data_IF_302872297617
#
_entry.id   IF_302872297617
#
_cell.length_a   1.000
_cell.length_b   1.000
_cell.length_c   1.000
_cell.angle_alpha   90.00
_cell.angle_beta   90.00
_cell.angle_gamma   90.00
#
_symmetry.space_group_name_H-M   'P 1'
#
loop_
_entity.id
_entity.type
_entity.pdbx_description
1 polymer ?
#
# COMPACT_ATOMS: atom_id res chain seq x y z
N UNK A 1 3.37 2.36 1.78
CA UNK A 1 2.46 1.02 1.71
C UNK A 1 3.42 -0.32 1.63
N UNK A 2 2.93 -0.84 2.68
CA UNK A 2 3.63 -2.32 2.50
C UNK A 2 2.60 -3.43 2.44
N UNK A 3 1.99 -3.45 1.14
CA UNK A 3 0.58 -4.31 1.12
C UNK A 3 0.56 -5.82 2.03
N UNK A 4 1.75 -6.03 1.87
CA UNK A 4 1.72 -7.54 2.74
C UNK A 4 1.42 -7.80 4.06
N UNK A 5 1.44 -6.26 5.05
CA UNK A 5 0.81 -6.00 5.97
C UNK A 5 -0.61 -5.46 6.27
N UNK A 6 -1.04 -5.80 4.70
CA UNK A 6 -2.14 -4.70 4.88
C UNK A 6 -3.56 -5.57 4.28
N UNK A 7 -2.97 -6.55 3.91
CA UNK A 7 -3.44 -7.56 2.75
C UNK A 7 -3.76 -8.72 4.01
N UNK A 8 -5.90 -9.58 4.26
CA UNK A 8 -5.43 -10.52 4.59
C UNK A 8 -4.77 -11.66 4.62
N UNK A 9 -4.73 -12.22 5.57
CA UNK A 9 -3.75 -13.49 5.75
C UNK A 9 -3.87 -14.67 4.41
N UNK A 10 -5.56 -14.89 3.61
CA UNK A 10 -5.59 -15.45 2.73
C UNK A 10 -4.93 -14.88 1.06
N UNK A 11 -4.43 -13.75 1.19
CA UNK A 11 -3.76 -12.72 0.00
C UNK A 11 -2.21 -13.49 -0.20
N UNK A 12 -1.54 -14.06 0.90
CA UNK A 12 -0.77 -13.65 1.64
C UNK A 12 0.16 -15.68 0.97
N UNK A 13 1.44 -15.09 -0.31
CA UNK A 13 1.61 -16.74 -0.45
C UNK A 13 2.78 -17.02 0.28
N UNK A 14 3.61 -18.33 -0.41
CA UNK A 14 4.93 -18.43 0.52
C UNK A 14 6.07 -17.59 0.36
N UNK A 15 6.61 -17.42 1.79
CA UNK A 15 7.38 -16.87 2.07
C UNK A 15 6.90 -15.08 2.66
N UNK A 16 5.66 -15.10 2.59
CA UNK A 16 4.91 -13.83 2.94
C UNK A 16 5.19 -13.09 1.90
N UNK A 17 4.54 -13.39 0.26
CA UNK A 17 5.06 -12.32 -0.76
C UNK A 17 3.31 -12.31 -0.95
N UNK A 18 3.08 -11.24 -1.16
CA UNK A 18 1.18 -11.16 -1.84
C UNK A 18 0.87 -11.36 -3.10
N UNK A 19 0.34 -12.55 -3.30
CA UNK A 19 0.13 -13.19 -4.81
C UNK A 19 -0.56 -12.79 -5.39
N UNK A 20 -1.62 -11.32 -4.99
CA UNK A 20 -2.53 -10.86 -6.22
C UNK A 20 -1.73 -9.91 -5.79
N UNK A 21 -1.61 -8.94 -7.48
CA UNK A 21 -1.17 -7.99 -7.23
C UNK A 21 -2.16 -6.75 -7.34
N UNK A 22 -3.42 -6.70 -7.65
CA UNK A 22 -4.54 -6.35 -7.60
C UNK A 22 -4.95 -5.96 -6.46
N UNK A 23 -4.99 -6.95 -5.44
CA UNK A 23 -5.15 -6.94 -3.84
C UNK A 23 -3.83 -6.16 -3.91
N UNK A 24 -2.67 -6.40 -3.69
CA UNK A 24 -1.60 -5.39 -3.86
C UNK A 24 -1.67 -3.62 -3.84
N UNK A 25 -2.53 -3.57 -4.91
CA UNK A 25 -2.93 -1.80 -5.29
C UNK A 25 -3.90 -1.57 -4.56
N UNK A 26 -5.18 -2.25 -4.18
CA UNK A 26 -6.62 -2.18 -3.48
C UNK A 26 -6.12 -2.01 -2.08
N UNK A 27 -5.39 -2.37 -1.54
CA UNK A 27 -5.15 -1.91 -0.60
C UNK A 27 -4.16 -0.89 -0.08
N UNK A 28 -3.61 -0.46 -1.41
CA UNK A 28 -2.36 0.76 -1.19
C UNK A 28 -3.54 1.99 -1.45
N UNK A 29 -4.34 1.68 -2.19
CA UNK A 29 -5.86 2.50 -2.36
C UNK A 29 -6.39 2.89 -1.25
N UNK A 30 -6.64 1.95 -0.51
CA UNK A 30 -7.47 1.97 0.59
C UNK A 30 -6.72 2.91 2.01
N UNK A 31 -5.83 2.23 1.84
CA UNK A 31 -4.67 3.59 3.05
C UNK A 31 -4.77 4.87 2.63
N UNK A 32 -4.68 5.45 1.15
CA UNK A 32 -4.74 6.66 0.42
C UNK A 32 -6.03 7.19 0.81
N UNK A 33 -6.92 6.28 0.33
CA UNK A 33 -8.52 6.51 0.25
C UNK A 33 -8.74 7.23 2.48
N UNK A 34 -8.65 6.37 3.37
CA UNK A 34 -8.14 6.50 4.39
C UNK A 34 -7.43 7.87 4.76
N UNK A 35 -6.52 8.12 4.69
CA UNK A 35 -5.62 9.55 4.66
C UNK A 35 -6.65 10.50 4.44
N UNK A 36 -6.72 10.36 2.95
CA UNK A 36 -7.72 11.62 2.59
C UNK A 36 -9.12 11.96 2.80
N UNK A 37 -9.95 10.50 3.56
CA UNK A 37 -10.72 11.37 4.78
C UNK A 37 -10.68 11.96 5.93
N UNK A 38 -9.21 11.92 6.20
CA UNK A 38 -8.97 12.76 7.96
C UNK A 38 -9.10 13.82 7.44
N UNK A 39 -9.71 15.08 8.48
CA UNK A 39 -9.42 16.18 8.54
C UNK A 39 -7.76 16.67 8.73
N UNK A 40 -7.74 17.90 7.62
CA UNK A 40 -6.28 18.55 7.68
C UNK A 40 -5.54 17.35 7.22
N UNK A 41 -5.93 16.49 6.51
CA UNK A 41 -4.99 15.61 5.01
C UNK A 41 -5.27 15.72 4.11
N UNK A 42 -3.81 16.12 2.96
CA UNK A 42 -4.26 15.95 1.90
C UNK A 42 -3.26 14.86 1.27
N UNK A 43 -3.80 13.85 0.14
CA UNK A 43 -3.28 13.03 -0.47
C UNK A 43 -2.47 13.97 -1.50
N UNK A 44 -1.17 13.79 -1.62
CA UNK A 44 -0.26 14.12 -2.98
C UNK A 44 -0.44 13.46 -4.23
N UNK A 45 -0.44 12.14 -3.85
CA UNK A 45 -0.07 11.15 -5.14
C UNK A 45 0.37 9.59 -4.10
N UNK A 46 -0.12 8.56 -4.68
CA UNK A 46 0.37 7.14 -4.77
C UNK A 46 0.67 6.50 -5.58
N UNK A 47 2.07 6.69 -5.86
CA UNK A 47 3.27 5.83 -6.92
C UNK A 47 3.63 4.15 -6.38
N UNK A 48 4.66 3.93 -7.48
CA UNK A 48 4.72 2.36 -7.04
C UNK A 48 6.30 2.60 -6.44
N UNK A 49 6.87 2.14 -5.30
CA UNK A 49 8.47 2.31 -5.55
C UNK A 49 9.08 1.39 -6.34
N UNK A 50 9.93 2.09 -6.46
CA UNK A 50 11.12 1.67 -7.39
C UNK A 50 11.89 1.10 -6.98
N UNK A 51 12.06 0.15 -5.96
CA UNK A 51 12.10 -0.94 -5.47
C UNK A 51 11.56 -1.68 -4.57
N UNK A 52 11.93 -2.93 -4.88
CA UNK A 52 10.59 -3.84 -3.81
C UNK A 52 11.45 -4.32 -2.32
N UNK A 53 10.28 -4.85 -1.46
CA UNK A 53 10.22 -4.81 -0.34
C UNK A 53 11.18 -5.87 -0.29
N UNK A 54 11.06 -6.24 1.28
CA UNK A 54 11.24 -7.29 1.94
C UNK A 54 10.34 -8.54 1.17
N UNK A 55 11.58 -10.07 0.67
CA UNK A 55 10.85 -11.07 -0.19
C UNK A 55 10.77 -11.00 -0.99
N UNK A 56 10.86 -10.07 -2.04
CA UNK A 56 10.40 -9.40 -3.24
C UNK A 56 8.68 -8.72 -3.50
N UNK A 57 8.23 -7.89 -1.87
CA UNK A 57 7.02 -7.83 -2.01
C UNK A 57 6.84 -6.19 -3.19
N UNK A 58 5.98 -6.46 -4.13
CA UNK A 58 5.77 -4.72 -4.21
C UNK A 58 5.16 -3.68 -3.08
N UNK A 59 5.88 -2.41 -3.23
CA UNK A 59 5.49 -1.59 -2.35
C UNK A 59 5.00 -0.31 -2.90
N UNK A 60 4.56 0.35 -2.08
CA UNK A 60 3.93 1.61 -2.54
C UNK A 60 4.98 3.33 -2.14
N UNK A 61 4.76 4.40 -2.51
CA UNK A 61 5.06 5.24 -1.82
C UNK A 61 3.59 6.41 -1.79
N UNK A 62 3.37 7.19 -0.61
CA UNK A 62 1.66 7.75 -0.46
C UNK A 62 2.33 8.92 0.03
N UNK A 63 2.41 10.35 -0.54
CA UNK A 63 2.72 11.75 -0.25
C UNK A 63 1.47 11.85 0.63
N UNK A 64 1.61 12.54 1.31
CA UNK A 64 0.60 13.44 1.91
C UNK A 64 0.81 14.83 2.54
N UNK A 65 0.68 15.90 3.03
CA UNK A 65 0.51 16.72 3.51
C UNK A 65 -0.20 17.26 4.52
N UNK A 66 -0.26 17.52 5.93
CA UNK A 66 -1.15 18.41 6.67
C UNK A 66 -0.86 19.97 6.14
N UNK A 67 -2.46 20.71 6.30
CA UNK A 67 -2.83 22.17 6.08
C UNK A 67 -2.56 22.53 7.49
#
# INVERSE_FOLDING_TARGET
VKPQFEVGRNAIGKGGIVRDAQAGRDAAEGIAAWMASLPDWTVDGLIDSPITGGGGNHEYLLGVRRA
#
